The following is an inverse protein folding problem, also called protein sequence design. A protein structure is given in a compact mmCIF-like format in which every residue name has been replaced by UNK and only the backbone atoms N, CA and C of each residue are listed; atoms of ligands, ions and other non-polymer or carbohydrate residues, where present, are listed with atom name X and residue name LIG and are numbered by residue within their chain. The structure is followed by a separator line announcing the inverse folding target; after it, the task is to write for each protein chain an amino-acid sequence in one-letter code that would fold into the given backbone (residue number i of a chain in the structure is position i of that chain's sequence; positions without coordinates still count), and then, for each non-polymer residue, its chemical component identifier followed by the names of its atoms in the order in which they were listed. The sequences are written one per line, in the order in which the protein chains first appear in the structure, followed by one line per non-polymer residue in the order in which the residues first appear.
data_IF_625156845091
#
_entry.id   IF_625156845091
#
_cell.length_a   1.000
_cell.length_b   1.000
_cell.length_c   1.000
_cell.angle_alpha   90.00
_cell.angle_beta   90.00
_cell.angle_gamma   90.00
#
_symmetry.space_group_name_H-M   'P 1'
#
loop_
_entity.id
_entity.type
_entity.pdbx_description
1 polymer ?
#
# COMPACT_ATOMS: atom_id res chain seq x y z
N UNK A 1 -8.74 -22.28 18.16
CA UNK A 1 -9.79 -21.51 17.73
C UNK A 1 -9.25 -19.99 17.35
N UNK A 2 -9.00 -19.22 18.42
CA UNK A 2 -8.07 -18.45 17.86
C UNK A 2 -6.81 -18.15 17.24
N UNK A 3 -6.07 -19.00 17.20
CA UNK A 3 -5.10 -19.45 16.21
C UNK A 3 -5.53 -19.68 14.66
N UNK A 4 -6.64 -20.31 14.28
CA UNK A 4 -7.05 -20.55 13.38
C UNK A 4 -8.17 -19.38 12.63
N UNK A 5 -8.54 -18.66 13.68
CA UNK A 5 -9.31 -17.23 13.12
C UNK A 5 -8.01 -16.50 12.61
N UNK A 6 -7.13 -16.14 13.17
CA UNK A 6 -5.97 -15.12 13.10
C UNK A 6 -5.09 -15.30 11.47
N UNK A 7 -5.33 -17.13 11.45
CA UNK A 7 -4.56 -17.61 10.19
C UNK A 7 -5.27 -17.27 8.99
N UNK A 8 -6.67 -17.40 9.04
CA UNK A 8 -7.68 -17.30 8.02
C UNK A 8 -7.73 -15.58 7.80
N UNK A 9 -8.03 -14.79 8.90
CA UNK A 9 -7.65 -13.00 8.51
C UNK A 9 -6.26 -12.95 7.86
N UNK A 10 -5.49 -13.37 7.92
CA UNK A 10 -4.06 -13.14 7.92
C UNK A 10 -3.96 -13.74 5.87
N UNK A 11 -4.40 -14.47 5.51
CA UNK A 11 -4.97 -15.32 4.56
C UNK A 11 -6.03 -14.25 3.45
N UNK A 12 -7.24 -13.88 4.25
CA UNK A 12 -7.95 -13.50 3.43
C UNK A 12 -7.20 -11.71 3.07
N UNK A 13 -6.55 -11.40 4.24
CA UNK A 13 -5.56 -9.75 3.97
C UNK A 13 -4.32 -10.10 2.95
N UNK A 14 -3.90 -11.27 3.28
CA UNK A 14 -2.69 -11.81 1.77
C UNK A 14 -3.66 -11.70 -0.02
N UNK A 15 -4.63 -12.49 -0.23
CA UNK A 15 -5.48 -12.21 -1.22
C UNK A 15 -5.90 -11.07 -1.40
N UNK A 16 -6.54 -9.83 -0.38
CA UNK A 16 -7.14 -8.57 -0.66
C UNK A 16 -5.69 -7.84 -1.15
N UNK A 17 -4.25 -7.99 -0.70
CA UNK A 17 -3.27 -7.32 -0.64
C UNK A 17 -2.84 -7.81 -2.37
N UNK A 18 -2.58 -9.21 -3.16
CA UNK A 18 -3.04 -9.46 -4.09
C UNK A 18 -3.64 -8.99 -5.05
N UNK A 19 -4.83 -8.74 -4.96
CA UNK A 19 -5.84 -8.08 -5.74
C UNK A 19 -5.33 -6.73 -5.76
N UNK A 20 -5.29 -6.12 -4.63
CA UNK A 20 -4.85 -4.50 -4.93
C UNK A 20 -3.88 -4.36 -5.69
N UNK A 21 -2.69 -4.84 -5.95
CA UNK A 21 -1.48 -5.08 -6.55
C UNK A 21 -2.10 -5.50 -8.34
N UNK A 22 -2.84 -6.21 -8.10
CA UNK A 22 -3.25 -6.40 -9.63
C UNK A 22 -4.23 -5.50 -10.23
N UNK A 23 -5.05 -4.53 -9.11
CA UNK A 23 -5.86 -3.60 -10.20
C UNK A 23 -4.86 -2.39 -10.41
N UNK A 24 -4.08 -2.13 -9.31
CA UNK A 24 -2.98 -0.84 -9.72
C UNK A 24 -2.18 -0.83 -11.11
N UNK A 25 -1.92 -2.52 -11.33
CA UNK A 25 -1.09 -2.58 -12.26
C UNK A 25 -1.88 -2.81 -13.46
N UNK A 26 -3.45 -2.88 -13.59
CA UNK A 26 -4.70 -2.50 -14.59
C UNK A 26 -5.09 -1.18 -14.85
N UNK A 27 -4.70 -0.18 -13.42
CA UNK A 27 -5.09 1.10 -13.68
C UNK A 27 -4.55 2.05 -13.97
N UNK A 28 -2.61 1.51 -13.97
CA UNK A 28 -1.86 1.98 -14.86
C UNK A 28 -1.92 1.92 -16.12
N UNK A 29 -2.37 0.46 -16.58
CA UNK A 29 -2.68 -0.05 -17.73
C UNK A 29 -3.31 0.77 -18.93
N UNK A 30 -4.87 0.96 -18.14
CA UNK A 30 -5.56 1.85 -18.93
C UNK A 30 -6.06 2.80 -18.61
N UNK A 31 -4.89 3.94 -17.53
CA UNK A 31 -4.77 5.39 -17.38
C UNK A 31 -6.21 5.65 -16.54
N UNK A 32 -7.32 4.94 -16.36
CA UNK A 32 -8.63 5.51 -15.92
C UNK A 32 -9.23 4.14 -14.70
N UNK A 33 -9.95 4.65 -13.95
CA UNK A 33 -10.89 3.58 -12.47
C UNK A 33 -11.20 2.29 -13.77
N UNK A 34 -10.72 1.23 -13.19
CA UNK A 34 -10.86 -0.08 -13.73
C UNK A 34 -12.36 -0.61 -13.35
N UNK A 35 -13.02 -0.82 -14.21
CA UNK A 35 -14.73 -1.30 -14.04
C UNK A 35 -15.00 -2.63 -13.13
N UNK A 36 -14.04 -3.42 -13.06
CA UNK A 36 -14.48 -4.64 -12.20
C UNK A 36 -13.97 -4.57 -10.72
N UNK A 37 -12.90 -3.59 -10.69
CA UNK A 37 -12.24 -3.25 -9.30
C UNK A 37 -12.90 -2.16 -8.47
N UNK A 38 -13.58 -1.64 -9.15
CA UNK A 38 -14.72 -0.52 -8.56
C UNK A 38 -13.67 0.68 -7.82
N UNK A 39 -14.15 1.88 -8.50
CA UNK A 39 -13.35 2.98 -8.27
C UNK A 39 -11.71 3.26 -8.41
N UNK A 40 -11.56 4.32 -8.24
CA UNK A 40 -9.98 5.03 -8.36
C UNK A 40 -9.23 4.06 -6.76
N UNK A 41 -8.19 3.09 -6.97
CA UNK A 41 -7.22 2.89 -6.54
C UNK A 41 -5.74 3.70 -5.89
N UNK A 42 -5.66 4.14 -7.18
CA UNK A 42 -4.42 4.27 -7.15
C UNK A 42 -4.21 6.14 -6.64
N UNK A 43 -5.49 6.58 -6.84
CA UNK A 43 -6.24 8.27 -6.24
C UNK A 43 -6.20 7.42 -4.75
N UNK A 44 -7.01 6.43 -4.21
CA UNK A 44 -7.13 6.79 -3.05
C UNK A 44 -5.76 6.23 -1.99
N UNK A 45 -5.00 5.26 -2.91
CA UNK A 45 -3.30 5.58 -2.06
C UNK A 45 -2.65 6.38 -2.37
N UNK A 46 -2.79 7.09 -3.21
CA UNK A 46 -1.95 8.54 -3.32
C UNK A 46 -2.30 10.03 -2.32
N UNK A 47 -3.92 9.56 -2.72
CA UNK A 47 -4.21 10.46 -1.17
C UNK A 47 -3.97 10.49 0.52
N UNK A 48 -4.01 9.25 0.30
CA UNK A 48 -3.04 8.44 2.05
C UNK A 48 -1.94 8.76 1.96
N UNK A 49 -1.10 8.36 1.11
CA UNK A 49 0.21 9.12 0.92
C UNK A 49 0.49 10.60 1.48
N UNK A 50 -0.13 11.33 0.77
CA UNK A 50 -0.07 12.65 0.32
C UNK A 50 -0.52 12.83 1.84
N UNK A 51 -1.36 12.35 2.72
CA UNK A 51 -1.88 13.08 3.94
C UNK A 51 -1.20 12.85 4.82
N UNK A 52 -0.26 11.57 5.01
CA UNK A 52 1.19 10.94 5.77
C UNK A 52 2.10 12.17 5.47
N UNK A 53 2.20 12.43 4.17
CA UNK A 53 3.21 13.25 3.48
C UNK A 53 3.01 14.79 4.27
N UNK A 54 2.45 15.49 4.17
CA UNK A 54 2.10 16.80 4.69
C UNK A 54 2.09 16.53 6.19
N UNK A 55 1.95 15.85 7.00
CA UNK A 55 1.96 15.70 8.17
C UNK A 55 3.55 15.63 8.86
N UNK A 56 4.80 15.87 7.43
CA UNK A 56 6.07 15.68 8.12
C UNK A 56 6.45 14.24 7.96
N UNK A 57 5.50 13.03 8.20
CA UNK A 57 5.83 11.98 8.94
C UNK A 57 6.76 10.90 7.45
N UNK A 58 6.52 11.10 6.52
CA UNK A 58 7.49 10.60 5.18
C UNK A 58 8.58 11.13 5.12
N UNK A 59 9.00 12.02 5.94
CA UNK A 59 10.63 12.99 5.77
C UNK A 59 11.14 12.28 7.01
N UNK A 60 10.27 11.81 8.06
CA UNK A 60 11.21 11.09 9.36
C UNK A 60 11.46 9.86 9.07
N UNK A 61 10.35 9.22 8.23
CA UNK A 61 11.16 8.13 7.72
C UNK A 61 11.98 8.13 6.72
N UNK A 62 12.14 8.67 5.83
CA UNK A 62 13.43 9.31 5.27
C UNK A 62 14.85 9.29 5.60
N UNK A 63 14.58 10.47 6.79
CA UNK A 63 15.70 10.58 7.29
C UNK A 63 16.29 9.00 7.82
N UNK A 64 15.27 8.83 8.82
CA UNK A 64 16.12 7.21 9.26
C UNK A 64 16.66 6.17 8.06
N UNK A 65 15.95 6.02 7.12
CA UNK A 65 16.53 5.24 6.41
C UNK A 65 17.96 5.29 5.52
N UNK A 66 17.91 6.29 5.45
CA UNK A 66 19.07 7.43 4.97
C UNK A 66 20.00 7.09 6.14
N UNK A 67 20.13 7.50 7.48
CA UNK A 67 21.02 7.42 8.42
C UNK A 67 21.32 5.56 8.75
N UNK A 68 20.47 4.49 8.14
CA UNK A 68 20.22 2.95 8.87
C UNK A 68 21.32 2.87 7.44
N UNK A 69 21.35 3.39 6.40
CA UNK A 69 22.36 3.23 5.04
C UNK A 69 23.58 3.78 5.44
N UNK A 70 23.40 4.90 5.80
CA UNK A 70 25.30 5.25 6.39
C UNK A 70 25.54 4.22 7.27
N UNK A 71 24.99 3.76 8.69
CA UNK A 71 25.77 3.05 9.44
C UNK A 71 25.91 1.61 8.82
N UNK A 72 25.66 1.16 7.91
CA UNK A 72 25.70 -0.06 7.24
C UNK A 72 26.93 -0.14 5.81
N UNK A 73 26.90 1.33 5.11
CA UNK A 73 28.05 1.52 4.25
C UNK A 73 29.91 1.35 5.01
#
# INVERSE_FOLDING_TARGET
MLNSAKNFLREVVQLGLLLIAVAVVLQVIFGSAVPFVGGDIIGNLTGVIGSLGDGGLVGLISVGIILYLLQRA
#
